data_IF_487686213050
#
_entry.id   IF_487686213050
#
_cell.length_a   1.000
_cell.length_b   1.000
_cell.length_c   1.000
_cell.angle_alpha   90.00
_cell.angle_beta   90.00
_cell.angle_gamma   90.00
#
_symmetry.space_group_name_H-M   'P 1'
#
loop_
_entity.id
_entity.type
_entity.pdbx_description
1 polymer ?
#
# COMPACT_ATOMS: atom_id res chain seq x y z
N UNK A 1 9.78 2.45 1.22
CA UNK A 1 9.87 3.87 -0.04
C UNK A 1 8.49 4.71 0.24
N UNK A 2 7.31 3.37 -0.79
CA UNK A 2 6.49 4.05 -0.96
C UNK A 2 4.86 4.69 0.22
N UNK A 3 4.97 3.74 1.30
CA UNK A 3 4.62 4.40 2.07
C UNK A 3 4.97 5.06 3.03
N UNK A 4 5.92 5.60 3.41
CA UNK A 4 6.44 6.94 3.61
C UNK A 4 6.60 8.33 2.96
N UNK A 5 6.43 7.84 1.88
CA UNK A 5 5.71 8.89 0.66
C UNK A 5 4.35 9.61 1.21
N UNK A 6 3.40 8.47 0.75
CA UNK A 6 1.97 9.27 1.70
C UNK A 6 1.27 9.47 2.65
N UNK A 7 2.56 8.75 3.81
CA UNK A 7 2.40 9.23 5.62
C UNK A 7 3.13 10.65 5.12
N UNK A 8 3.88 11.21 4.70
CA UNK A 8 4.64 12.45 4.54
C UNK A 8 3.47 13.04 4.16
N UNK A 9 2.49 13.08 3.55
CA UNK A 9 1.50 14.56 3.17
C UNK A 9 1.32 14.45 1.71
N UNK A 10 1.70 13.33 0.60
CA UNK A 10 1.63 13.19 -0.66
C UNK A 10 0.04 12.88 -1.02
N UNK A 11 -0.62 13.65 -1.34
CA UNK A 11 -2.02 13.63 -1.72
C UNK A 11 -2.30 12.83 -3.11
N UNK A 12 -0.77 13.01 -3.72
CA UNK A 12 -1.20 11.72 -5.20
C UNK A 12 0.18 11.48 -5.52
N UNK A 13 -0.06 10.10 -6.75
CA UNK A 13 0.82 9.15 -6.94
C UNK A 13 0.56 8.89 -8.62
N UNK A 14 1.76 9.74 -9.58
CA UNK A 14 1.44 9.09 -10.52
C UNK A 14 2.73 8.24 -11.02
N UNK A 15 2.34 7.29 -11.57
CA UNK A 15 3.83 6.54 -12.06
C UNK A 15 3.99 6.26 -13.54
N UNK A 16 5.07 5.70 -14.07
CA UNK A 16 4.92 5.44 -15.32
C UNK A 16 3.99 4.58 -16.02
N UNK A 17 4.45 4.11 -16.90
CA UNK A 17 3.56 2.83 -17.87
C UNK A 17 2.85 2.06 -16.51
N UNK A 18 1.75 1.50 -16.89
CA UNK A 18 0.73 0.57 -15.64
C UNK A 18 1.34 -0.38 -16.63
N UNK A 19 1.51 -1.01 -17.34
CA UNK A 19 2.22 -2.17 -18.28
C UNK A 19 3.20 -2.00 -18.89
N UNK A 20 4.48 -2.48 -18.88
CA UNK A 20 5.52 -2.48 -19.70
C UNK A 20 5.52 -3.63 -19.85
N UNK A 21 6.64 -4.05 -21.17
CA UNK A 21 7.29 -5.21 -21.48
C UNK A 21 8.48 -6.25 -20.43
N UNK A 22 9.04 -6.95 -20.96
CA UNK A 22 10.21 -8.22 -20.01
C UNK A 22 10.95 -6.85 -19.73
N UNK A 23 11.74 -5.81 -20.81
CA UNK A 23 13.15 -4.95 -20.89
C UNK A 23 12.39 -3.89 -20.03
N UNK A 24 11.11 -3.76 -19.48
CA UNK A 24 10.49 -2.40 -18.96
C UNK A 24 9.83 -1.16 -20.11
N UNK A 25 10.32 -1.56 -21.18
CA UNK A 25 9.55 -0.70 -21.87
C UNK A 25 8.27 -0.69 -22.42
N UNK A 26 7.70 0.75 -23.22
CA UNK A 26 8.50 0.96 -24.37
C UNK A 26 9.40 2.28 -23.72
N UNK A 27 10.32 2.79 -24.46
CA UNK A 27 11.30 3.84 -23.73
C UNK A 27 12.42 4.30 -25.32
N UNK A 28 12.33 5.05 -24.65
CA UNK A 28 13.17 6.21 -25.81
C UNK A 28 14.82 5.88 -25.41
N UNK A 29 14.96 5.59 -24.35
CA UNK A 29 16.35 5.13 -23.48
C UNK A 29 16.69 3.69 -22.69
N UNK A 30 17.65 3.30 -22.56
CA UNK A 30 18.20 2.30 -22.08
C UNK A 30 18.44 2.12 -20.73
N UNK A 31 16.87 2.42 -20.36
CA UNK A 31 16.23 1.74 -18.77
C UNK A 31 15.27 0.87 -18.22
N UNK A 32 15.77 0.34 -17.94
CA UNK A 32 14.59 -1.01 -17.49
C UNK A 32 14.09 -0.18 -16.46
N UNK A 33 12.60 0.14 -16.39
CA UNK A 33 11.49 0.18 -15.46
C UNK A 33 11.25 -0.96 -14.91
N UNK A 34 10.67 -0.93 -13.77
CA UNK A 34 9.34 -1.60 -12.92
C UNK A 34 8.06 -1.25 -13.37
N UNK A 35 7.22 -1.69 -13.02
CA UNK A 35 5.55 -1.28 -13.40
C UNK A 35 4.55 -1.64 -12.87
N UNK A 36 3.27 -1.58 -12.79
CA UNK A 36 2.17 -2.47 -12.37
C UNK A 36 1.97 -3.68 -12.54
N UNK A 37 2.05 -3.87 -13.91
CA UNK A 37 2.22 -4.93 -15.04
C UNK A 37 3.27 -5.51 -15.43
N UNK A 38 3.92 -6.55 -15.76
CA UNK A 38 4.90 -6.66 -16.96
C UNK A 38 4.29 -7.65 -18.13
N UNK A 39 4.32 -7.51 -18.80
CA UNK A 39 3.80 -8.33 -20.62
C UNK A 39 5.16 -9.02 -20.59
N UNK A 40 5.21 -10.03 -20.99
CA UNK A 40 6.19 -11.43 -22.02
C UNK A 40 5.61 -11.25 -23.12
N UNK A 41 6.53 -12.10 -24.08
CA UNK A 41 6.40 -12.24 -25.44
C UNK A 41 5.47 -13.05 -25.84
N UNK A 42 4.41 -13.96 -24.91
CA UNK A 42 3.33 -15.18 -25.23
C UNK A 42 2.37 -14.02 -24.75
N UNK A 43 2.32 -13.05 -24.18
CA UNK A 43 1.18 -11.97 -23.49
C UNK A 43 0.93 -12.50 -22.58
N UNK A 44 1.43 -13.34 -21.71
CA UNK A 44 1.06 -13.48 -20.22
C UNK A 44 1.58 -12.15 -19.51
N UNK A 45 0.65 -11.82 -18.42
CA UNK A 45 1.25 -10.96 -17.40
C UNK A 45 1.57 -11.53 -15.94
N UNK A 46 2.61 -10.99 -15.79
CA UNK A 46 3.00 -11.08 -14.46
C UNK A 46 2.86 -10.07 -13.43
N UNK A 47 2.63 -9.98 -11.89
CA UNK A 47 2.33 -9.04 -10.84
C UNK A 47 3.24 -8.72 -10.20
N UNK A 48 4.00 -7.73 -10.19
CA UNK A 48 5.48 -7.56 -9.84
C UNK A 48 5.49 -7.29 -8.34
N UNK A 49 5.88 -7.03 -7.42
CA UNK A 49 5.68 -6.83 -5.54
C UNK A 49 4.76 -5.20 -6.11
N UNK A 50 5.55 -4.29 -7.14
CA UNK A 50 4.86 -2.73 -7.19
C UNK A 50 3.31 -2.48 -6.78
N UNK A 51 2.43 -4.03 -7.97
CA UNK A 51 0.85 -4.05 -8.33
C UNK A 51 0.41 -4.09 -6.69
N UNK A 52 0.88 -4.40 -5.75
CA UNK A 52 0.92 -5.29 -4.74
C UNK A 52 0.19 -3.98 -3.81
N UNK A 53 1.61 -3.44 -3.85
CA UNK A 53 1.57 -1.98 -2.75
C UNK A 53 0.83 -0.55 -3.55
N UNK A 54 0.84 -0.46 -4.65
CA UNK A 54 -0.30 0.37 -5.20
C UNK A 54 -0.91 0.31 -4.97
N UNK A 55 -1.88 -1.52 -5.18
CA UNK A 55 -3.30 -2.06 -5.10
C UNK A 55 -3.65 -0.92 -3.36
N UNK A 56 -2.92 -2.13 -2.66
CA UNK A 56 -3.54 -1.82 -1.30
C UNK A 56 -3.74 -0.24 -1.01
N UNK A 57 -3.64 1.24 -1.39
CA UNK A 57 -3.63 2.15 -1.80
C UNK A 57 -4.94 2.44 -2.40
N UNK A 58 -4.61 2.31 -3.73
CA UNK A 58 -5.41 2.47 -5.00
C UNK A 58 -7.08 1.58 -4.33
N UNK A 59 -7.34 0.87 -4.42
CA UNK A 59 -8.35 -0.21 -4.00
C UNK A 59 -9.13 0.02 -2.72
N UNK A 60 -8.29 0.90 -1.74
CA UNK A 60 -8.77 1.00 -0.47
C UNK A 60 -9.02 2.35 0.36
N UNK A 61 -8.36 3.24 -0.45
CA UNK A 61 -8.45 4.75 -0.18
C UNK A 61 -9.27 5.21 -0.99
N UNK A 62 -10.63 5.80 -1.35
CA UNK A 62 -11.21 6.32 -2.40
C UNK A 62 -10.81 7.92 -2.45
N UNK A 63 -11.33 8.32 -3.71
CA UNK A 63 -11.40 9.77 -3.83
C UNK A 63 -11.62 10.15 -3.28
N UNK A 64 -11.11 11.73 -2.34
CA UNK A 64 -11.92 12.44 -1.72
C UNK A 64 -11.72 11.92 -0.03
N UNK A 65 -10.88 10.83 -0.01
CA UNK A 65 -10.23 10.21 1.94
C UNK A 65 -9.55 11.27 2.19
N UNK A 66 -9.35 11.75 3.20
CA UNK A 66 -8.94 12.25 4.20
C UNK A 66 -8.17 11.73 5.29
N UNK A 67 -6.57 11.72 5.06
CA UNK A 67 -5.47 11.32 6.55
C UNK A 67 -5.64 11.68 7.61
N UNK A 68 -5.72 10.77 8.10
CA UNK A 68 -5.99 11.07 9.77
C UNK A 68 -4.81 10.77 10.20
N UNK A 69 -4.52 11.18 11.54
CA UNK A 69 -3.80 11.39 12.57
C UNK A 69 -4.01 9.80 13.11
N UNK A 70 -2.01 9.34 13.45
CA UNK A 70 -2.30 8.17 14.51
C UNK A 70 -0.80 8.20 15.31
N UNK A 71 -1.16 7.51 16.06
CA UNK A 71 -0.27 7.35 17.30
C UNK A 71 0.18 5.97 17.91
N UNK A 72 1.40 5.35 18.11
CA UNK A 72 2.01 4.51 18.01
C UNK A 72 2.94 3.62 19.32
N UNK A 73 2.22 3.01 19.89
CA UNK A 73 3.01 2.75 21.22
C UNK A 73 4.09 0.67 21.18
N UNK A 74 5.10 0.75 20.83
CA UNK A 74 5.84 0.16 20.92
C UNK A 74 5.73 -1.33 19.79
N UNK A 75 5.42 -0.82 18.78
CA UNK A 75 5.19 -1.44 17.64
C UNK A 75 6.35 -0.96 16.51
N UNK A 76 7.04 -2.12 16.18
CA UNK A 76 7.82 -1.78 15.05
C UNK A 76 7.37 -2.06 13.64
N UNK A 77 6.18 -1.01 13.02
CA UNK A 77 5.46 -1.20 12.01
C UNK A 77 5.14 0.16 10.99
N UNK A 78 5.32 0.68 10.08
CA UNK A 78 4.60 1.52 9.33
C UNK A 78 3.56 1.62 9.34
N UNK A 79 2.61 2.93 9.64
CA UNK A 79 1.26 2.78 9.63
C UNK A 79 0.88 4.17 8.70
N UNK A 80 -0.27 3.54 7.83
CA UNK A 80 -0.61 5.11 7.12
C UNK A 80 -2.22 4.59 7.65
N UNK A 81 -3.55 6.05 7.56
CA UNK A 81 -4.63 5.67 8.15
C UNK A 81 -5.16 6.98 7.32
N UNK A 82 -6.84 6.37 6.83
CA UNK A 82 -7.23 7.36 6.28
C UNK A 82 -8.62 7.00 6.62
N UNK A 83 -9.80 8.08 6.26
CA UNK A 83 -11.47 8.09 6.21
C UNK A 83 -11.74 8.03 5.15
N UNK A 84 -12.50 7.38 4.54
CA UNK A 84 -13.22 7.44 3.12
C UNK A 84 -14.27 8.36 3.05
N UNK A 85 -15.04 8.30 2.15
CA UNK A 85 -16.00 9.45 2.52
C UNK A 85 -17.41 9.02 2.46
N UNK A 86 -17.54 7.71 2.78
CA UNK A 86 -18.20 6.41 3.24
C UNK A 86 -17.90 6.79 4.65
N UNK A 87 -16.93 6.85 5.46
CA UNK A 87 -16.91 7.12 6.79
C UNK A 87 -16.30 6.05 7.26
N UNK A 88 -16.32 4.87 6.38
CA UNK A 88 -15.08 3.63 6.30
C UNK A 88 -13.42 4.13 6.75
N UNK A 89 -13.04 3.45 7.85
CA UNK A 89 -11.50 3.71 8.30
C UNK A 89 -10.58 2.76 7.41
N UNK A 90 -9.40 2.81 6.79
CA UNK A 90 -8.78 2.65 6.18
C UNK A 90 -7.22 2.30 6.94
N UNK A 91 -6.67 1.44 7.41
CA UNK A 91 -5.46 1.76 7.97
C UNK A 91 -4.56 0.45 7.17
N UNK A 92 -3.26 0.67 6.41
CA UNK A 92 -2.31 0.49 5.65
C UNK A 92 -1.35 -0.20 6.74
N UNK A 93 -1.29 -1.35 7.43
CA UNK A 93 0.37 -1.67 8.16
C UNK A 93 1.46 -2.57 7.36
N UNK A 94 2.25 -1.90 7.68
CA UNK A 94 3.82 -2.75 6.91
C UNK A 94 4.53 -3.24 8.22
N UNK A 95 4.27 -4.41 8.18
CA UNK A 95 5.76 -5.33 9.02
C UNK A 95 6.94 -5.56 8.05
N UNK A 96 8.21 -4.81 8.50
CA UNK A 96 9.11 -4.78 7.92
C UNK A 96 10.44 -5.94 8.30
N UNK A 97 9.82 -6.76 9.37
CA UNK A 97 10.87 -7.18 10.54
C UNK A 97 10.57 -8.87 9.65
N UNK A 98 11.74 -9.40 9.71
CA UNK A 98 11.36 -11.24 9.13
C UNK A 98 10.71 -11.92 10.76
N UNK A 99 10.07 -11.36 11.38
CA UNK A 99 9.32 -11.67 12.31
C UNK A 99 7.93 -11.59 12.03
N UNK A 100 7.07 -12.82 12.53
CA UNK A 100 5.14 -12.30 12.81
C UNK A 100 5.09 -11.50 13.93
N UNK A 101 4.54 -10.77 13.56
CA UNK A 101 3.95 -9.54 14.47
C UNK A 101 2.70 -9.80 14.69
N UNK A 102 2.02 -8.65 15.42
CA UNK A 102 0.21 -8.29 15.95
C UNK A 102 0.84 -6.97 16.39
N UNK A 103 -0.17 -6.34 16.43
CA UNK A 103 -0.98 -5.26 17.29
C UNK A 103 -2.57 -4.84 17.52
N UNK A 104 -2.25 -4.21 18.32
CA UNK A 104 -3.71 -4.16 18.56
C UNK A 104 -4.65 -2.02 18.31
N UNK A 105 -5.10 -2.45 17.05
CA UNK A 105 -5.73 -1.17 16.36
C UNK A 105 -7.01 -0.64 17.46
N UNK A 106 -6.59 0.54 17.94
CA UNK A 106 -8.20 1.31 18.74
C UNK A 106 -8.77 2.33 17.62
N UNK A 107 -10.13 2.07 17.42
CA UNK A 107 -10.54 2.83 16.33
C UNK A 107 -11.90 3.02 17.26
N UNK A 108 -12.15 4.46 17.41
CA UNK A 108 -13.23 5.03 18.26
C UNK A 108 -13.69 4.55 19.62
N UNK A 109 -12.74 3.93 20.39
CA UNK A 109 -13.33 3.17 21.47
C UNK A 109 -13.19 1.52 21.26
N UNK A 110 -13.34 1.24 20.33
CA UNK A 110 -13.23 -0.28 19.35
C UNK A 110 -11.72 -0.72 19.67
N UNK A 111 -11.30 -1.81 20.05
CA UNK A 111 -9.80 -2.96 20.09
C UNK A 111 -9.84 -3.77 19.19
N UNK A 112 -9.31 -3.99 18.18
CA UNK A 112 -9.31 -4.82 17.48
C UNK A 112 -7.66 -5.28 17.23
N UNK A 113 -7.53 -7.13 17.30
CA UNK A 113 -6.01 -7.58 17.78
C UNK A 113 -5.87 -7.80 15.66
N UNK A 114 -4.94 -7.55 14.95
CA UNK A 114 -4.92 -7.42 13.88
C UNK A 114 -3.28 -8.27 13.98
N UNK A 115 -3.04 -9.31 12.95
CA UNK A 115 -1.56 -10.29 12.78
C UNK A 115 -0.74 -9.95 11.59
N UNK A 116 -0.04 -9.35 11.46
CA UNK A 116 0.87 -9.39 10.36
C UNK A 116 1.90 -9.95 10.25
N UNK A 117 1.80 -11.14 9.42
CA UNK A 117 3.23 -11.69 8.90
C UNK A 117 4.39 -11.10 8.72
N UNK A 118 5.76 -11.65 8.64
CA UNK A 118 6.99 -11.38 8.61
C UNK A 118 6.76 -10.52 6.92
N UNK A 119 7.35 -9.34 6.81
CA UNK A 119 7.40 -8.84 5.48
C UNK A 119 6.43 -8.60 5.16
N UNK A 120 5.36 -8.32 5.49
CA UNK A 120 3.81 -8.29 4.69
C UNK A 120 3.56 -6.70 5.02
N UNK A 121 2.73 -6.17 4.17
CA UNK A 121 1.93 -4.75 4.07
C UNK A 121 0.69 -5.68 3.84
N UNK A 122 -0.06 -5.23 5.37
CA UNK A 122 -1.10 -5.50 5.13
C UNK A 122 -2.55 -4.23 4.94
N UNK A 123 -3.62 -4.26 4.81
CA UNK A 123 -5.13 -3.24 4.83
C UNK A 123 -6.03 -3.79 5.69
N UNK A 124 -6.50 -3.06 6.82
CA UNK A 124 -7.62 -3.29 7.75
C UNK A 124 -8.48 -2.24 7.50
N UNK A 125 -9.92 -2.46 6.56
CA UNK A 125 -11.14 -1.71 6.57
C UNK A 125 -12.11 -1.60 8.12
N UNK A 126 -12.27 -0.93 8.29
CA UNK A 126 -12.99 -0.51 9.28
C UNK A 126 -14.73 0.37 9.10
N UNK A 127 -15.41 -0.38 8.66
CA UNK A 127 -17.22 -0.15 8.47
C UNK A 127 -17.60 0.54 9.48
N UNK A 128 -18.33 1.45 9.02
CA UNK A 128 -18.93 2.79 9.94
C UNK A 128 -20.52 1.28 10.62
#
# INVERSE_FOLDING_TARGET
PYTTLFRSGMNRWIDWNFLVDKDGGPRHVPMGFTSGLIVDDDFHYRKPIMYHYIGHISKYIAPGAKRIGWSKYGANLDVTAAVNPDGSYVVILLNRTKEDSGCFLRVNGHIMRVDLPAETLSTVVIEK
#
